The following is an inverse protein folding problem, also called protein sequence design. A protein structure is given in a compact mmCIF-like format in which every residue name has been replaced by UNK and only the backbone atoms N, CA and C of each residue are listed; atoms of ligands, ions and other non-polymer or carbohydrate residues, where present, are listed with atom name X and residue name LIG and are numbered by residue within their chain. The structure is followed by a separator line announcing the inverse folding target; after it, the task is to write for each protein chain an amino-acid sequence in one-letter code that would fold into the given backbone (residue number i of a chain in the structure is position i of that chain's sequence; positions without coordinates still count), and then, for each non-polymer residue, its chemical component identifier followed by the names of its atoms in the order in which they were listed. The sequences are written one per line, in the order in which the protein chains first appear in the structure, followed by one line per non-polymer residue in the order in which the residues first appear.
data_IF_954161282691
#
_entry.id   IF_954161282691
#
_cell.length_a   1.000
_cell.length_b   1.000
_cell.length_c   1.000
_cell.angle_alpha   90.00
_cell.angle_beta   90.00
_cell.angle_gamma   90.00
#
_symmetry.space_group_name_H-M   'P 1'
#
loop_
_entity.id
_entity.type
_entity.pdbx_description
1 polymer ?
#
# COMPACT_ATOMS: atom_id res chain seq x y z
N UNK A 1 -28.44 10.53 10.32
CA UNK A 1 -27.23 10.74 9.48
C UNK A 1 -26.38 9.60 9.48
N UNK A 2 -25.60 9.67 8.62
CA UNK A 2 -24.83 8.23 7.86
C UNK A 2 -23.69 8.43 8.52
N UNK A 3 -22.32 7.37 8.28
CA UNK A 3 -20.95 7.64 8.41
C UNK A 3 -20.73 6.59 7.05
N UNK A 4 -19.74 6.99 7.01
CA UNK A 4 -18.88 5.85 5.79
C UNK A 4 -17.59 6.45 5.86
N UNK A 5 -16.81 4.66 5.45
CA UNK A 5 -15.14 4.92 5.62
C UNK A 5 -15.12 5.74 4.18
N UNK A 6 -14.13 7.02 4.53
CA UNK A 6 -13.72 7.87 3.16
C UNK A 6 -12.53 6.82 2.57
N UNK A 7 -11.46 7.23 3.82
CA UNK A 7 -9.90 6.52 2.83
C UNK A 7 -9.02 6.25 4.13
N UNK A 8 -8.59 5.33 3.74
CA UNK A 8 -6.91 5.04 4.68
C UNK A 8 -6.40 5.93 4.10
N UNK A 9 -5.04 6.34 5.26
CA UNK A 9 -3.83 7.28 4.39
C UNK A 9 -2.81 6.71 5.08
N UNK A 10 -1.68 6.47 4.42
CA UNK A 10 -0.39 6.12 4.43
C UNK A 10 0.85 7.32 4.12
N UNK A 11 1.02 7.47 5.28
CA UNK A 11 2.11 8.89 5.61
C UNK A 11 3.89 8.07 4.69
N UNK A 12 4.25 9.12 4.00
CA UNK A 12 5.74 8.47 3.18
C UNK A 12 6.68 10.05 3.47
N UNK A 13 7.53 9.52 3.06
CA UNK A 13 8.82 10.60 3.24
C UNK A 13 9.24 11.71 1.80
N UNK A 14 8.28 10.75 1.04
CA UNK A 14 9.14 10.89 -0.44
C UNK A 14 7.85 10.37 -1.50
N UNK A 15 7.31 11.38 -2.09
CA UNK A 15 6.04 10.88 -2.76
C UNK A 15 6.62 10.08 -4.37
N UNK A 16 7.90 10.77 -4.60
CA UNK A 16 8.30 10.03 -6.11
C UNK A 16 8.57 8.50 -5.90
N UNK A 17 8.86 8.33 -4.77
CA UNK A 17 9.17 6.82 -4.85
C UNK A 17 8.28 6.15 -4.12
N UNK A 18 7.03 6.79 -3.49
CA UNK A 18 6.04 6.18 -2.88
C UNK A 18 5.08 6.16 -4.53
N UNK A 19 5.10 6.86 -5.31
CA UNK A 19 4.26 6.22 -6.41
C UNK A 19 5.27 5.36 -7.28
N UNK A 20 6.48 5.53 -7.64
CA UNK A 20 6.98 4.03 -7.73
C UNK A 20 6.79 2.60 -7.36
N UNK A 21 6.69 2.60 -5.97
CA UNK A 21 6.12 1.27 -5.41
C UNK A 21 4.20 0.98 -5.72
N UNK A 22 3.78 2.13 -5.01
CA UNK A 22 2.37 1.97 -5.02
C UNK A 22 1.53 2.06 -6.78
N UNK A 23 1.87 2.68 -7.52
CA UNK A 23 1.41 2.50 -8.99
C UNK A 23 2.34 1.75 -9.55
N UNK A 24 3.49 2.18 -9.73
CA UNK A 24 4.36 0.70 -10.76
C UNK A 24 4.18 -0.19 -10.52
N UNK A 25 5.01 -0.98 -8.92
CA UNK A 25 5.15 -1.85 -8.66
C UNK A 25 3.99 -2.71 -8.17
N UNK A 26 3.34 -2.02 -7.10
CA UNK A 26 2.13 -2.88 -6.77
C UNK A 26 0.82 -2.93 -8.19
N UNK A 27 0.86 -1.65 -8.93
CA UNK A 27 -0.17 -1.75 -9.85
C UNK A 27 -1.53 -0.90 -9.63
N UNK A 28 -1.53 -0.22 -8.52
CA UNK A 28 -2.53 0.37 -7.98
C UNK A 28 -2.99 1.45 -8.89
N UNK A 29 -4.43 1.65 -9.26
CA UNK A 29 -5.14 2.59 -9.87
C UNK A 29 -5.21 4.17 -9.77
N UNK A 30 -4.54 4.57 -10.16
CA UNK A 30 -4.23 6.41 -9.55
C UNK A 30 -6.02 6.79 -9.71
N UNK A 31 -6.06 7.54 -8.82
CA UNK A 31 -7.60 8.17 -9.21
C UNK A 31 -7.12 9.30 -9.36
N UNK A 32 -6.23 10.27 -8.37
CA UNK A 32 -5.95 11.30 -8.48
C UNK A 32 -5.03 11.76 -8.08
N UNK A 33 -3.88 13.01 -8.35
CA UNK A 33 -2.98 13.34 -7.83
C UNK A 33 -2.66 14.56 -7.69
N UNK A 34 -1.97 15.35 -6.54
CA UNK A 34 -1.16 16.16 -6.06
C UNK A 34 0.35 16.67 -6.04
N UNK A 35 0.72 17.69 -5.50
CA UNK A 35 2.18 17.48 -5.18
C UNK A 35 2.23 16.51 -3.60
N UNK A 36 1.14 16.80 -2.82
CA UNK A 36 1.35 16.01 -1.30
C UNK A 36 0.48 14.49 -1.98
N UNK A 37 0.06 14.47 -2.19
CA UNK A 37 -1.48 13.41 -2.09
C UNK A 37 -1.17 12.44 -3.17
N UNK A 38 -1.39 10.86 -3.46
CA UNK A 38 -1.74 10.17 -4.55
C UNK A 38 -2.97 9.63 -4.27
N UNK A 39 -4.05 9.72 -4.37
CA UNK A 39 -4.85 8.97 -4.28
C UNK A 39 -5.27 7.62 -5.02
N UNK A 40 -5.66 6.58 -4.54
CA UNK A 40 -5.37 5.22 -5.44
C UNK A 40 -7.42 4.63 -5.40
N UNK A 41 -7.44 3.75 -6.10
CA UNK A 41 -8.85 2.96 -6.36
C UNK A 41 -9.51 4.64 -6.94
N UNK A 42 -9.85 4.55 -7.88
CA UNK A 42 -10.82 5.25 -8.73
C UNK A 42 -12.83 4.62 -8.43
N UNK A 43 -13.39 5.67 -8.04
CA UNK A 43 -14.98 5.30 -8.20
C UNK A 43 -15.11 3.93 -6.86
N UNK A 44 -14.34 3.91 -5.51
CA UNK A 44 -14.65 3.53 -4.80
C UNK A 44 -15.18 4.29 -3.82
N UNK A 45 -16.00 3.48 -2.90
CA UNK A 45 -16.45 4.43 -1.61
C UNK A 45 -15.38 4.59 -0.84
N UNK A 46 -14.89 3.57 -0.36
CA UNK A 46 -13.28 4.08 0.52
C UNK A 46 -11.98 3.53 -0.52
N UNK A 47 -11.39 4.78 -0.35
CA UNK A 47 -9.97 4.87 -1.28
C UNK A 47 -8.83 5.37 -0.54
N UNK A 48 -7.72 4.85 -1.29
CA UNK A 48 -6.47 4.59 -0.44
C UNK A 48 -5.45 6.04 -0.91
N UNK A 49 -5.13 6.69 0.35
CA UNK A 49 -4.17 8.03 -0.05
C UNK A 49 -2.69 8.14 0.61
N UNK A 50 -2.17 8.32 -0.12
CA UNK A 50 -0.35 8.29 -0.15
C UNK A 50 -0.15 9.53 0.04
N UNK A 51 0.28 9.77 1.48
CA UNK A 51 0.41 11.43 1.57
C UNK A 51 2.08 11.55 1.81
N UNK A 52 2.37 13.08 1.47
CA UNK A 52 3.84 13.48 2.13
C UNK A 52 3.59 13.46 3.97
N UNK A 53 4.34 13.23 4.44
CA UNK A 53 4.36 13.55 5.86
C UNK A 53 4.75 15.06 6.22
N UNK A 54 3.79 16.24 6.24
CA UNK A 54 4.30 17.26 6.45
C UNK A 54 4.13 18.35 7.35
N UNK A 55 4.40 17.37 8.91
CA UNK A 55 4.10 17.77 10.02
C UNK A 55 4.97 16.31 11.06
N UNK A 56 5.19 16.85 12.56
CA UNK A 56 5.90 15.83 13.15
C UNK A 56 5.22 14.74 13.43
N UNK A 57 3.39 15.35 13.86
CA UNK A 57 2.40 14.23 14.08
C UNK A 57 2.25 12.82 12.92
N UNK A 58 2.41 13.65 11.42
CA UNK A 58 2.05 12.76 10.51
C UNK A 58 3.62 11.81 9.57
N UNK A 59 4.57 12.47 10.24
CA UNK A 59 5.90 12.23 10.06
C UNK A 59 6.12 10.45 10.99
N UNK A 60 5.43 10.70 12.63
CA UNK A 60 5.78 10.11 13.55
C UNK A 60 4.91 8.62 12.75
N UNK A 61 3.92 9.07 12.02
CA UNK A 61 3.24 7.77 11.49
C UNK A 61 3.99 6.80 10.27
N UNK A 62 5.40 7.11 9.60
CA UNK A 62 5.87 6.92 8.57
C UNK A 62 6.99 5.38 8.96
N UNK A 63 6.21 4.16 8.25
CA UNK A 63 7.51 3.10 8.40
C UNK A 63 6.15 2.66 9.88
N UNK A 64 4.91 2.31 9.93
CA UNK A 64 3.94 1.88 10.52
C UNK A 64 3.30 0.51 9.93
N UNK A 65 2.86 -0.17 11.15
CA UNK A 65 2.15 -1.37 10.64
C UNK A 65 0.53 -0.71 10.01
N UNK A 66 0.00 -0.77 9.15
CA UNK A 66 -0.98 0.09 8.73
C UNK A 66 -2.31 -0.57 9.06
N UNK A 67 -2.47 -1.54 8.74
CA UNK A 67 -3.64 -2.60 8.75
C UNK A 67 -4.27 -2.70 7.52
N UNK A 68 -3.60 -2.09 6.36
CA UNK A 68 -4.09 -2.79 5.01
C UNK A 68 -4.31 -3.89 4.60
N UNK A 69 -4.32 -4.41 4.05
CA UNK A 69 -5.04 -5.95 3.33
C UNK A 69 -5.13 -5.73 1.91
N UNK A 70 -4.43 -5.97 1.19
CA UNK A 70 -4.84 -6.05 -0.33
C UNK A 70 -5.02 -7.15 -1.21
N UNK A 71 -6.33 -7.89 -1.62
CA UNK A 71 -6.63 -8.97 -2.13
C UNK A 71 -5.94 -8.36 -3.47
N UNK A 72 -5.35 -9.69 -3.89
CA UNK A 72 -4.27 -9.68 -5.19
C UNK A 72 -4.65 -11.11 -6.00
N UNK A 73 -5.49 -11.21 -7.34
CA UNK A 73 -5.74 -12.27 -8.05
C UNK A 73 -4.57 -13.54 -8.80
N UNK A 74 -3.13 -12.70 -9.12
CA UNK A 74 -1.93 -13.14 -9.53
C UNK A 74 -0.87 -12.80 -8.31
N UNK A 75 -1.18 -13.63 -7.23
CA UNK A 75 -0.20 -13.24 -6.19
C UNK A 75 1.17 -13.84 -6.15
N UNK A 76 1.49 -14.46 -6.68
CA UNK A 76 2.87 -15.17 -7.08
C UNK A 76 3.83 -14.54 -8.09
N UNK A 77 3.02 -14.30 -9.40
CA UNK A 77 3.73 -13.02 -10.50
C UNK A 77 3.81 -12.27 -9.78
N UNK A 78 2.85 -11.87 -8.73
CA UNK A 78 3.16 -10.08 -8.04
C UNK A 78 4.12 -9.81 -7.16
N UNK A 79 4.13 -11.19 -6.28
CA UNK A 79 5.49 -11.27 -5.48
C UNK A 79 6.91 -11.58 -5.92
N UNK A 80 6.89 -12.08 -7.30
CA UNK A 80 8.03 -12.47 -7.71
C UNK A 80 8.36 -10.53 -8.49
N UNK A 81 7.67 -9.98 -8.87
CA UNK A 81 8.06 -8.65 -9.52
C UNK A 81 8.13 -7.73 -7.97
N UNK A 82 7.41 -7.82 -7.50
CA UNK A 82 8.19 -7.16 -5.89
C UNK A 82 9.66 -7.46 -5.60
N UNK A 83 9.79 -8.65 -5.40
CA UNK A 83 11.17 -9.16 -5.11
C UNK A 83 12.07 -8.39 -6.49
N UNK A 84 11.65 -8.39 -7.60
CA UNK A 84 13.16 -8.05 -8.40
C UNK A 84 13.05 -6.36 -8.63
N UNK A 85 11.74 -5.86 -8.02
CA UNK A 85 11.57 -4.38 -7.95
C UNK A 85 12.58 -3.55 -5.92
N UNK A 86 13.31 -4.87 -5.63
CA UNK A 86 13.97 -4.39 -4.31
C UNK A 86 13.04 -4.35 -3.34
N UNK A 87 11.60 -5.11 -2.82
CA UNK A 87 10.52 -4.93 -2.21
C UNK A 87 11.23 -5.62 -0.93
N UNK A 88 10.85 -5.05 -0.04
CA UNK A 88 10.81 -5.70 1.52
C UNK A 88 10.14 -6.89 1.76
N UNK A 89 10.20 -8.27 2.27
CA UNK A 89 8.81 -8.75 2.34
C UNK A 89 9.35 -9.46 3.82
N UNK A 90 8.58 -8.74 4.82
CA UNK A 90 8.18 -8.92 6.56
C UNK A 90 8.29 -10.56 6.73
N UNK A 91 7.26 -10.73 5.81
CA UNK A 91 6.55 -12.48 6.08
C UNK A 91 7.04 -12.62 4.45
N UNK A 92 7.42 -13.64 3.87
CA UNK A 92 7.33 -14.47 2.41
C UNK A 92 6.49 -14.79 2.38
N UNK A 93 5.81 -14.85 1.17
CA UNK A 93 4.43 -16.05 0.47
C UNK A 93 4.62 -17.09 0.86
N UNK A 94 3.28 -17.28 1.93
CA UNK A 94 3.42 -18.89 1.84
C UNK A 94 1.62 -19.04 1.90
N UNK A 95 1.67 -20.23 2.00
CA UNK A 95 0.33 -21.05 1.62
C UNK A 95 0.07 -21.58 2.83
N UNK A 96 -1.42 -21.34 2.83
CA UNK A 96 -2.29 -21.98 4.06
C UNK A 96 -3.46 -22.50 3.54
N UNK A 97 -4.45 -22.99 4.08
CA UNK A 97 -5.59 -23.96 3.95
C UNK A 97 -6.64 -22.81 3.84
N UNK A 98 -6.81 -21.25 4.17
CA UNK A 98 -7.02 -20.36 3.61
C UNK A 98 -6.67 -19.61 2.56
N UNK A 99 -5.90 -19.87 1.98
CA UNK A 99 -5.15 -18.58 0.95
C UNK A 99 -3.57 -19.11 0.80
N UNK A 100 -2.75 -17.74 0.26
CA UNK A 100 -1.72 -17.63 0.35
C UNK A 100 -1.90 -15.96 0.56
N UNK A 101 -0.52 -15.88 2.03
CA UNK A 101 -0.47 -14.57 2.12
C UNK A 101 0.88 -14.37 2.12
N UNK A 102 1.46 -13.11 2.31
CA UNK A 102 2.56 -12.05 2.42
C UNK A 102 2.41 -11.11 3.31
N UNK A 103 3.57 -10.43 3.70
CA UNK A 103 3.46 -8.90 4.17
C UNK A 103 4.73 -8.42 3.89
N UNK A 104 4.41 -7.27 3.17
CA UNK A 104 5.62 -6.33 2.94
C UNK A 104 5.76 -5.13 3.07
N UNK A 105 6.95 -4.29 3.05
CA UNK A 105 6.88 -2.91 3.19
C UNK A 105 7.41 -1.94 2.03
N UNK A 106 6.56 -0.83 2.03
CA UNK A 106 6.93 0.79 0.88
C UNK A 106 8.44 0.35 1.24
N UNK A 107 8.75 1.52 0.61
CA UNK A 107 10.08 1.98 0.81
C UNK A 107 10.68 3.16 2.19
N UNK A 108 9.12 3.47 2.81
CA UNK A 108 9.44 4.23 3.87
C UNK A 108 9.48 3.00 4.86
N UNK A 109 9.08 1.86 4.93
CA UNK A 109 8.70 0.69 6.14
C UNK A 109 7.07 0.63 6.46
N UNK A 110 6.17 1.10 5.93
CA UNK A 110 5.07 0.97 5.66
C UNK A 110 4.66 -0.42 5.74
N UNK A 111 4.22 -1.27 6.67
CA UNK A 111 3.69 -2.66 6.45
C UNK A 111 2.10 -2.95 5.90
N UNK A 112 2.09 -3.47 5.07
CA UNK A 112 0.88 -3.81 4.21
C UNK A 112 1.06 -5.50 3.67
N UNK A 113 -0.48 -5.96 3.90
CA UNK A 113 -0.94 -7.55 4.03
C UNK A 113 -1.06 -7.50 2.50
N UNK A 114 -0.48 -8.79 1.62
CA UNK A 114 -1.46 -9.35 0.34
C UNK A 114 -1.63 -10.52 0.13
N UNK A 115 -3.31 -10.46 0.10
CA UNK A 115 -4.07 -12.23 0.24
C UNK A 115 -4.36 -12.22 -0.91
N UNK A 116 -4.95 -13.71 -1.07
CA UNK A 116 -5.72 -14.40 -2.75
C UNK A 116 -6.85 -14.65 -2.73
N UNK A 117 -7.43 -14.27 -1.47
CA UNK A 117 -8.51 -14.51 -0.75
C UNK A 117 -9.13 -13.48 0.07
#
# INVERSE_FOLDING_TARGET
MSIILKNFVIFVTDLAKAKSFYADLLGLPVAGQSEMLIEFFPGAVTTLGVSLALNEDARSLVGRHTGITLKVENIVELCEKLKTGGVHFVEPLESSPWGKMAVIQDFDGNMIALVDR
#
